data_IF_782657126962
#
_entry.id   IF_782657126962
#
_cell.length_a   1.000
_cell.length_b   1.000
_cell.length_c   1.000
_cell.angle_alpha   90.00
_cell.angle_beta   90.00
_cell.angle_gamma   90.00
#
_symmetry.space_group_name_H-M   'P 1'
#
loop_
_entity.id
_entity.type
_entity.pdbx_description
1 polymer ?
#
# COMPACT_ATOMS: atom_id res chain seq x y z
N UNK A 1 13.56 -14.10 32.94
CA UNK A 1 12.02 -14.52 33.19
C UNK A 1 11.56 -13.51 33.14
N UNK A 2 10.27 -13.64 32.08
CA UNK A 2 9.06 -12.63 32.09
C UNK A 2 7.90 -12.96 32.74
N UNK A 3 7.54 -12.47 33.74
CA UNK A 3 6.33 -12.45 34.20
C UNK A 3 5.22 -12.06 33.67
N UNK A 4 4.21 -12.92 33.44
CA UNK A 4 3.16 -12.54 32.67
C UNK A 4 1.43 -12.46 33.98
N UNK A 5 1.32 -11.56 34.02
CA UNK A 5 0.05 -11.17 35.13
C UNK A 5 -1.02 -11.59 34.11
N UNK A 6 -2.29 -12.24 34.45
CA UNK A 6 -3.57 -12.69 34.14
C UNK A 6 -3.14 -12.97 32.41
N UNK A 7 -2.35 -13.80 32.36
CA UNK A 7 -2.35 -14.12 30.81
C UNK A 7 -3.66 -15.16 30.57
N UNK A 8 -4.66 -14.51 29.81
CA UNK A 8 -5.23 -15.78 28.99
C UNK A 8 -5.30 -15.61 27.19
N UNK A 9 -5.10 -16.66 26.58
CA UNK A 9 -5.14 -16.64 25.28
C UNK A 9 -6.19 -16.21 24.34
N UNK A 10 -5.77 -15.00 23.57
CA UNK A 10 -7.02 -14.77 22.83
C UNK A 10 -6.91 -15.68 21.41
N UNK A 11 -8.66 -15.36 20.77
CA UNK A 11 -8.78 -16.33 19.58
C UNK A 11 -8.87 -14.77 18.88
N UNK A 12 -8.24 -15.49 17.48
CA UNK A 12 -8.87 -14.00 16.42
C UNK A 12 -7.67 -14.31 15.16
N UNK A 13 -8.28 -13.40 13.67
CA UNK A 13 -7.38 -13.18 13.18
C UNK A 13 -6.65 -12.78 12.59
N UNK A 14 -5.72 -12.44 12.42
CA UNK A 14 -4.18 -12.01 12.12
C UNK A 14 -4.02 -11.93 10.54
N UNK A 15 -3.74 -10.37 9.94
CA UNK A 15 -3.26 -10.67 8.68
C UNK A 15 -2.27 -9.44 8.33
N UNK A 16 -1.23 -9.62 7.86
CA UNK A 16 -0.64 -8.27 7.09
C UNK A 16 -1.14 -7.46 6.00
N UNK A 17 -0.86 -6.31 5.93
CA UNK A 17 -1.07 -5.28 5.00
C UNK A 17 -0.27 -4.44 5.15
N UNK A 18 -0.29 -3.70 3.79
CA UNK A 18 0.33 -2.22 3.34
C UNK A 18 -0.53 -1.35 3.99
N UNK A 19 -0.14 -0.38 4.78
CA UNK A 19 -0.86 0.53 5.19
C UNK A 19 -0.82 1.68 4.92
N UNK A 20 0.51 2.02 4.63
CA UNK A 20 0.92 3.57 3.86
C UNK A 20 2.14 2.85 3.01
N UNK A 21 2.35 3.98 1.55
CA UNK A 21 3.24 3.92 0.28
C UNK A 21 3.55 5.34 0.25
N UNK A 22 4.76 5.41 0.39
CA UNK A 22 5.60 6.78 0.64
C UNK A 22 6.48 6.80 -0.76
N UNK A 23 6.07 7.50 -1.51
CA UNK A 23 7.13 7.88 -3.05
C UNK A 23 7.86 9.40 -2.59
N UNK A 24 9.17 8.92 -2.54
CA UNK A 24 10.63 10.41 -2.53
C UNK A 24 10.69 10.51 -3.99
N UNK A 25 10.31 11.95 -4.75
CA UNK A 25 10.78 11.96 -5.56
C UNK A 25 11.40 12.97 -5.48
N UNK A 26 12.98 13.38 -4.81
CA UNK A 26 13.65 14.39 -5.03
C UNK A 26 14.09 14.92 -6.26
N UNK A 27 14.17 16.00 -6.17
CA UNK A 27 14.95 16.71 -7.55
C UNK A 27 16.77 16.50 -7.80
N UNK A 28 16.82 16.01 -8.56
CA UNK A 28 18.25 15.89 -8.73
C UNK A 28 18.84 14.32 -8.50
N UNK A 29 18.11 13.54 -7.66
CA UNK A 29 18.16 12.21 -7.36
C UNK A 29 17.17 10.67 -7.57
N UNK A 30 17.64 9.97 -7.64
CA UNK A 30 17.00 8.42 -7.93
C UNK A 30 15.69 8.87 -7.01
N UNK A 31 14.27 8.40 -7.90
CA UNK A 31 13.06 8.71 -6.80
C UNK A 31 13.14 7.13 -5.34
N UNK A 32 12.65 6.96 -4.38
CA UNK A 32 12.80 6.05 -3.41
C UNK A 32 11.02 5.81 -3.72
N UNK A 33 11.00 4.41 -3.29
CA UNK A 33 9.09 3.97 -3.01
C UNK A 33 9.70 3.33 -1.40
N UNK A 34 8.67 3.51 -0.25
CA UNK A 34 8.55 2.83 0.99
C UNK A 34 7.42 2.02 1.10
N UNK A 35 7.14 1.27 1.58
CA UNK A 35 5.81 0.19 1.75
C UNK A 35 6.02 0.44 3.34
N UNK A 36 5.45 0.97 3.92
CA UNK A 36 4.79 0.75 5.58
C UNK A 36 3.46 -0.21 5.61
N UNK A 37 4.38 -1.58 6.64
CA UNK A 37 3.37 -2.20 6.78
C UNK A 37 3.03 -2.42 8.15
N UNK A 38 1.62 -3.10 8.45
CA UNK A 38 1.04 -3.85 9.88
C UNK A 38 0.76 -5.01 9.54
N UNK A 39 0.63 -5.55 11.12
CA UNK A 39 0.04 -6.86 11.34
C UNK A 39 -1.49 -6.42 11.83
N UNK A 40 -2.34 -6.54 11.58
CA UNK A 40 -4.01 -6.30 11.89
C UNK A 40 -3.66 -7.95 13.01
N UNK A 41 -4.56 -8.24 14.08
CA UNK A 41 -4.90 -8.92 14.63
C UNK A 41 -6.58 -8.18 15.74
N UNK A 42 -7.59 -9.11 14.72
CA UNK A 42 -8.58 -9.18 15.11
C UNK A 42 -8.68 -9.66 16.87
N UNK A 43 -9.01 -9.64 17.74
CA UNK A 43 -9.10 -10.50 19.12
C UNK A 43 -10.52 -10.78 19.39
N UNK A 44 -11.49 -11.19 18.50
CA UNK A 44 -12.35 -11.94 18.81
C UNK A 44 -13.57 -10.60 19.61
N UNK A 45 -13.19 -9.81 19.56
CA UNK A 45 -14.18 -9.23 21.01
C UNK A 45 -14.64 -7.59 20.27
N UNK A 46 -13.99 -7.67 19.11
CA UNK A 46 -14.47 -6.58 18.58
C UNK A 46 -13.54 -5.32 17.90
N UNK A 47 -12.50 -5.71 19.30
CA UNK A 47 -11.27 -5.00 19.01
C UNK A 47 -9.98 -5.63 17.90
N UNK A 48 -9.60 -4.31 17.42
CA UNK A 48 -8.43 -4.50 16.40
C UNK A 48 -7.12 -3.95 16.99
N UNK A 49 -5.62 -4.97 17.22
CA UNK A 49 -4.74 -4.28 17.21
C UNK A 49 -4.16 -3.96 15.87
N UNK A 50 -3.60 -2.76 16.21
CA UNK A 50 -2.48 -2.23 14.74
C UNK A 50 -0.96 -2.53 15.16
N UNK A 51 0.09 -3.55 14.43
CA UNK A 51 0.98 -3.64 15.09
C UNK A 51 2.01 -3.21 13.45
N UNK A 52 2.74 -2.44 14.05
CA UNK A 52 3.47 -1.40 13.23
C UNK A 52 4.80 -2.33 12.71
N UNK A 53 5.18 -2.68 11.22
CA UNK A 53 6.36 -3.25 10.80
C UNK A 53 7.74 -2.74 10.32
N UNK A 54 8.43 -3.29 10.64
CA UNK A 54 9.68 -2.04 9.39
C UNK A 54 9.06 -2.12 8.18
N UNK A 55 9.64 -1.02 7.50
CA UNK A 55 8.95 -0.74 6.16
C UNK A 55 9.61 -1.52 5.32
N UNK A 56 9.21 -1.79 4.09
CA UNK A 56 10.10 -1.62 2.84
C UNK A 56 10.54 -1.04 1.72
N UNK A 57 11.98 -0.88 1.58
CA UNK A 57 12.27 0.41 0.94
C UNK A 57 12.91 -0.50 -0.21
N UNK A 58 12.58 0.46 -1.50
CA UNK A 58 12.53 -0.20 -2.88
C UNK A 58 12.99 0.67 -3.37
N UNK A 59 14.52 0.42 -3.70
CA UNK A 59 14.94 1.70 -5.02
C UNK A 59 14.49 1.36 -6.60
N UNK A 60 14.07 2.68 -7.20
CA UNK A 60 13.53 2.63 -8.34
C UNK A 60 14.39 2.16 -9.43
N UNK A 61 13.95 1.39 -10.16
CA UNK A 61 15.03 0.87 -11.42
C UNK A 61 13.82 0.47 -12.52
N UNK A 62 13.71 1.61 -13.43
CA UNK A 62 13.05 1.92 -14.64
C UNK A 62 12.65 0.75 -15.46
N UNK A 63 13.69 -0.52 -15.29
CA UNK A 63 13.74 -1.48 -16.32
C UNK A 63 12.74 -3.17 -15.62
N UNK A 64 12.95 -2.51 -14.25
CA UNK A 64 12.45 -3.84 -13.79
C UNK A 64 11.06 -3.80 -14.09
N UNK A 65 10.56 -5.28 -14.17
CA UNK A 65 8.50 -5.72 -14.88
C UNK A 65 8.83 -6.05 -13.21
N UNK A 66 7.33 -5.93 -12.85
CA UNK A 66 6.47 -6.51 -12.01
C UNK A 66 5.47 -6.55 -12.24
N UNK A 67 4.38 -8.40 -11.67
CA UNK A 67 3.31 -8.76 -11.90
C UNK A 67 2.24 -7.63 -11.57
N UNK A 68 1.55 -7.36 -12.28
CA UNK A 68 0.12 -6.55 -11.97
C UNK A 68 -0.65 -7.18 -10.71
N UNK A 69 -1.46 -6.56 -9.48
CA UNK A 69 -1.80 -7.47 -8.84
C UNK A 69 -3.21 -6.98 -8.61
N UNK A 70 -4.02 -8.09 -8.27
CA UNK A 70 -5.18 -7.68 -8.19
C UNK A 70 -5.58 -7.06 -6.69
N UNK A 71 -5.58 -5.67 -5.97
CA UNK A 71 -5.48 -5.59 -4.64
C UNK A 71 -6.48 -6.27 -4.32
N UNK A 72 -7.56 -6.59 -4.44
CA UNK A 72 -8.66 -6.90 -3.99
C UNK A 72 -8.80 -8.67 -3.23
N UNK A 73 -8.13 -9.63 -4.56
CA UNK A 73 -7.84 -10.58 -4.35
C UNK A 73 -6.36 -11.32 -3.86
N UNK A 74 -5.32 -10.43 -4.26
CA UNK A 74 -4.21 -10.26 -4.22
C UNK A 74 -3.40 -11.52 -5.10
N UNK A 75 -4.12 -11.97 -6.39
CA UNK A 75 -3.64 -12.74 -7.12
C UNK A 75 -3.30 -11.99 -8.21
N UNK A 76 -2.04 -12.02 -9.22
CA UNK A 76 -1.74 -11.50 -10.17
C UNK A 76 -3.04 -11.66 -11.48
N UNK A 77 -3.12 -10.81 -12.48
CA UNK A 77 -4.05 -10.56 -13.38
C UNK A 77 -3.41 -11.27 -14.60
N UNK A 78 -2.18 -11.74 -14.43
CA UNK A 78 -1.62 -11.99 -16.17
C UNK A 78 -0.24 -11.04 -16.61
N UNK A 79 -0.83 -9.82 -16.58
CA UNK A 79 -0.23 -8.76 -16.76
C UNK A 79 1.53 -8.24 -16.47
N UNK A 80 2.10 -7.73 -16.84
CA UNK A 80 3.48 -7.57 -16.13
C UNK A 80 3.05 -5.24 -16.94
N UNK A 81 4.00 -4.60 -15.30
CA UNK A 81 4.03 -3.72 -15.63
C UNK A 81 5.85 -3.16 -14.97
N UNK A 82 6.04 -2.16 -16.21
CA UNK A 82 7.59 -1.77 -15.53
C UNK A 82 7.67 -0.60 -14.42
N UNK A 83 8.65 -0.27 -13.89
CA UNK A 83 8.73 0.43 -12.94
C UNK A 83 8.44 1.79 -13.42
N UNK A 84 8.97 2.02 -14.84
CA UNK A 84 8.86 3.69 -15.83
C UNK A 84 7.58 3.92 -15.75
N UNK A 85 6.90 2.61 -16.70
CA UNK A 85 5.44 2.65 -16.37
C UNK A 85 4.44 3.23 -15.20
N UNK A 86 5.05 2.58 -14.06
CA UNK A 86 4.16 3.07 -12.89
C UNK A 86 4.41 4.52 -12.20
N UNK A 87 6.20 5.10 -12.98
CA UNK A 87 5.81 6.35 -12.46
C UNK A 87 5.36 7.13 -13.60
N UNK A 88 4.75 6.76 -14.65
CA UNK A 88 4.53 7.79 -15.96
C UNK A 88 2.69 7.98 -15.62
N UNK A 89 2.27 6.67 -14.89
CA UNK A 89 1.17 6.71 -13.90
C UNK A 89 0.68 7.54 -12.70
N UNK A 90 1.58 7.47 -11.63
CA UNK A 90 1.69 8.67 -10.60
C UNK A 90 1.76 9.80 -11.14
N UNK A 91 2.43 10.29 -12.21
CA UNK A 91 3.37 11.58 -12.56
C UNK A 91 1.50 11.85 -12.98
N UNK A 92 1.02 11.21 -14.39
CA UNK A 92 0.00 11.57 -15.08
C UNK A 92 -1.21 11.79 -13.94
N UNK A 93 -1.31 11.03 -12.82
CA UNK A 93 -2.53 11.62 -11.36
C UNK A 93 -1.88 12.24 -10.82
N UNK A 94 -0.42 13.10 -10.33
CA UNK A 94 -0.39 14.19 -10.31
C UNK A 94 -0.53 15.50 -10.89
N UNK A 95 -0.64 15.61 -12.58
CA UNK A 95 -0.82 16.53 -12.92
C UNK A 95 -2.54 16.90 -13.55
N UNK A 96 -3.30 15.63 -13.58
CA UNK A 96 -4.45 15.76 -12.98
C UNK A 96 -4.95 16.06 -12.27
N UNK A 97 -4.63 15.80 -10.81
CA UNK A 97 -4.88 16.83 -9.28
C UNK A 97 -4.74 17.75 -9.32
N UNK A 98 -3.36 18.29 -10.09
CA UNK A 98 -2.88 19.62 -10.36
C UNK A 98 -3.92 20.46 -11.26
N UNK A 99 -4.23 20.16 -12.35
CA UNK A 99 -5.33 20.97 -12.78
C UNK A 99 -6.47 20.81 -12.46
N UNK A 100 -6.91 20.38 -11.70
CA UNK A 100 -8.61 20.01 -11.56
C UNK A 100 -9.01 19.09 -12.01
N UNK A 101 -8.65 18.10 -13.09
CA UNK A 101 -9.24 17.02 -13.42
C UNK A 101 -9.51 15.91 -12.82
N UNK A 102 -10.07 15.88 -11.63
CA UNK A 102 -10.47 14.66 -10.81
C UNK A 102 -12.19 14.98 -10.46
N UNK A 103 -12.60 14.93 -11.70
CA UNK A 103 -14.17 14.94 -11.46
C UNK A 103 -15.08 13.94 -12.65
N UNK A 104 -15.16 13.34 -12.73
CA UNK A 104 -16.64 12.73 -13.10
C UNK A 104 -17.81 13.18 -12.20
N UNK A 105 -18.04 14.32 -13.16
CA UNK A 105 -19.55 14.76 -12.44
C UNK A 105 -20.29 13.71 -12.89
N UNK A 106 -21.06 13.34 -11.71
CA UNK A 106 -22.32 12.24 -12.01
C UNK A 106 -23.15 12.74 -11.71
N UNK A 107 -23.26 13.45 -13.03
CA UNK A 107 -25.25 13.68 -14.13
C UNK A 107 -25.79 12.57 -13.19
N UNK A 108 -26.59 12.66 -12.14
CA UNK A 108 -28.21 12.07 -11.97
C UNK A 108 -28.77 12.53 -12.78
N UNK A 109 -29.23 11.40 -13.71
CA UNK A 109 -30.62 11.46 -14.22
C UNK A 109 -31.93 11.60 -13.42
N UNK A 110 -32.69 12.57 -13.62
CA UNK A 110 -34.11 12.54 -12.63
C UNK A 110 -35.23 12.41 -14.06
#
# INVERSE_FOLDING_TARGET
MGYKLHHQPIAGESYRRCHQIIIDNPLDRAPAITFGQETIIGTGAGEVLHVPMAPISLAFDPAVEIPIVDPQTGQPTGATISQAEVYALIYSAYIAAAEGGAAPSTEETA
#
